data_IF_922930281692
#
_entry.id   IF_922930281692
#
_cell.length_a   1.000
_cell.length_b   1.000
_cell.length_c   1.000
_cell.angle_alpha   90.00
_cell.angle_beta   90.00
_cell.angle_gamma   90.00
#
_symmetry.space_group_name_H-M   'P 1'
#
loop_
_entity.id
_entity.type
_entity.pdbx_description
1 polymer ?
#
# COMPACT_ATOMS: atom_id res chain seq x y z
N UNK A 1 -23.26 24.38 -27.77
CA UNK A 1 -21.80 24.55 -27.08
C UNK A 1 -22.09 24.36 -25.47
N UNK A 2 -22.04 23.14 -25.23
CA UNK A 2 -22.31 23.06 -23.60
C UNK A 2 -21.16 24.02 -22.79
N UNK A 3 -21.99 24.56 -21.31
CA UNK A 3 -20.97 25.25 -20.68
C UNK A 3 -20.08 24.30 -20.08
N UNK A 4 -18.59 24.65 -20.33
CA UNK A 4 -17.96 23.47 -19.61
C UNK A 4 -17.91 24.28 -17.88
N UNK A 5 -18.05 23.90 -16.89
CA UNK A 5 -18.65 23.88 -15.56
C UNK A 5 -16.92 24.29 -15.53
N UNK A 6 -16.39 25.74 -15.57
CA UNK A 6 -15.38 26.28 -14.55
C UNK A 6 -15.23 25.62 -13.56
N UNK A 7 -14.78 24.43 -13.11
CA UNK A 7 -14.42 24.23 -11.71
C UNK A 7 -13.34 25.34 -10.81
N UNK A 8 -13.91 25.79 -10.51
CA UNK A 8 -12.68 26.86 -9.18
C UNK A 8 -11.78 25.76 -9.07
N UNK A 9 -10.74 26.16 -9.65
CA UNK A 9 -9.68 25.21 -8.86
C UNK A 9 -9.27 26.06 -7.26
N UNK A 10 -9.57 25.22 -6.64
CA UNK A 10 -9.33 26.05 -5.23
C UNK A 10 -7.95 26.13 -4.94
N UNK A 11 -7.48 27.33 -4.48
CA UNK A 11 -5.89 27.83 -4.41
C UNK A 11 -5.53 27.31 -3.51
N UNK A 12 -5.02 25.84 -3.40
CA UNK A 12 -4.05 25.49 -2.45
C UNK A 12 -2.89 26.56 -2.11
N UNK A 13 -2.74 26.91 -0.35
CA UNK A 13 -1.82 28.02 0.30
C UNK A 13 -0.88 26.55 0.73
N UNK A 14 -0.03 26.48 0.23
CA UNK A 14 1.13 25.49 0.94
C UNK A 14 1.69 26.05 1.79
N UNK A 15 2.32 25.28 2.93
CA UNK A 15 3.04 25.82 4.09
C UNK A 15 4.38 25.53 4.41
N UNK A 16 5.04 25.94 4.97
CA UNK A 16 6.41 25.18 5.70
C UNK A 16 6.49 25.11 7.27
N UNK A 17 7.22 24.68 7.85
CA UNK A 17 7.86 25.25 9.05
C UNK A 17 8.88 26.35 9.14
N UNK A 18 8.47 26.99 10.02
CA UNK A 18 8.81 28.29 10.60
C UNK A 18 10.81 27.97 10.92
N UNK A 19 10.83 27.07 11.19
CA UNK A 19 12.05 26.26 11.77
C UNK A 19 12.80 25.91 10.15
N UNK A 20 13.61 27.41 10.60
CA UNK A 20 14.96 27.75 9.15
C UNK A 20 16.05 26.17 9.15
N UNK A 21 15.61 24.80 9.55
CA UNK A 21 16.54 24.24 9.74
C UNK A 21 16.38 22.79 9.00
N UNK A 22 17.21 21.87 8.37
CA UNK A 22 16.67 20.74 7.99
C UNK A 22 16.40 19.41 8.95
N UNK A 23 15.03 18.55 8.78
CA UNK A 23 14.85 17.84 9.37
C UNK A 23 15.34 16.34 9.34
N UNK A 24 15.47 15.62 10.46
CA UNK A 24 16.91 14.42 10.47
C UNK A 24 16.00 13.10 10.22
N UNK A 25 15.05 13.49 11.66
CA UNK A 25 14.11 12.61 11.49
C UNK A 25 12.61 12.76 11.90
N UNK A 26 11.54 11.63 10.94
CA UNK A 26 10.20 12.04 11.70
C UNK A 26 9.59 10.46 12.17
N UNK A 27 9.40 10.73 13.69
CA UNK A 27 9.17 9.40 14.27
C UNK A 27 7.52 9.31 14.49
N UNK A 28 6.79 8.18 14.08
CA UNK A 28 5.34 7.70 14.03
C UNK A 28 5.32 6.98 15.55
N UNK A 29 4.19 7.38 15.73
CA UNK A 29 3.23 6.61 16.92
C UNK A 29 1.96 6.26 16.68
N UNK A 30 1.84 4.75 16.98
CA UNK A 30 0.24 4.53 16.88
C UNK A 30 -0.47 5.46 17.86
N UNK A 31 -1.67 5.69 17.53
CA UNK A 31 -2.65 7.14 18.09
C UNK A 31 -2.24 8.15 18.74
N UNK A 32 -1.18 8.53 18.11
CA UNK A 32 -1.11 10.29 18.27
C UNK A 32 0.00 10.39 17.20
N UNK A 33 -0.08 11.97 17.02
CA UNK A 33 0.85 12.67 16.06
C UNK A 33 2.32 12.03 15.89
N UNK A 34 2.81 12.27 14.78
CA UNK A 34 4.38 11.84 14.25
C UNK A 34 5.25 13.00 15.36
N UNK A 35 6.35 12.98 15.35
CA UNK A 35 7.22 14.13 15.91
C UNK A 35 8.07 14.35 14.71
N UNK A 36 8.17 15.71 14.28
CA UNK A 36 10.00 15.69 13.60
C UNK A 36 10.96 16.44 14.24
N UNK A 37 12.07 15.94 14.27
CA UNK A 37 13.77 16.43 15.21
C UNK A 37 14.09 17.05 13.76
N UNK A 38 14.44 18.31 14.08
CA UNK A 38 15.67 18.79 12.56
C UNK A 38 17.03 19.10 13.71
N UNK A 39 17.58 19.40 12.36
CA UNK A 39 19.34 19.54 13.00
C UNK A 39 19.81 20.11 14.12
N UNK A 40 19.41 20.95 14.49
CA UNK A 40 19.50 22.27 15.28
C UNK A 40 18.87 21.62 16.97
N UNK A 41 18.48 20.52 17.00
CA UNK A 41 17.65 19.95 18.31
C UNK A 41 16.39 20.12 18.35
N UNK A 42 15.72 21.34 17.67
CA UNK A 42 14.70 21.31 17.88
C UNK A 42 13.70 20.52 17.72
N UNK A 43 12.31 19.68 17.76
CA UNK A 43 11.34 18.40 18.25
C UNK A 43 10.22 19.57 18.20
N UNK A 44 9.00 19.24 16.96
CA UNK A 44 7.68 19.63 17.04
C UNK A 44 6.87 18.34 16.69
N UNK A 45 5.61 18.58 16.79
CA UNK A 45 4.78 18.00 16.92
C UNK A 45 4.46 18.01 14.92
N UNK A 46 4.38 17.14 14.42
CA UNK A 46 4.32 17.36 12.91
C UNK A 46 2.78 17.43 12.51
N UNK A 47 2.56 18.86 11.32
CA UNK A 47 0.84 19.18 11.03
C UNK A 47 0.92 19.10 9.66
N UNK A 48 -0.11 19.14 9.39
CA UNK A 48 -0.53 19.26 7.75
C UNK A 48 -0.18 20.63 7.26
N UNK A 49 1.09 20.59 6.38
CA UNK A 49 1.74 21.66 5.40
C UNK A 49 0.92 21.90 4.13
N UNK A 50 -0.57 21.42 3.70
CA UNK A 50 -1.39 21.39 2.58
C UNK A 50 -0.91 21.40 1.83
N UNK A 51 0.06 20.25 1.38
CA UNK A 51 0.49 19.71 -0.29
C UNK A 51 0.27 20.63 -1.24
N UNK A 52 0.59 20.81 -2.60
CA UNK A 52 0.70 21.22 -3.83
C UNK A 52 0.23 19.94 -4.49
N UNK A 53 0.51 18.78 -4.29
CA UNK A 53 0.84 17.52 -5.13
C UNK A 53 -0.19 16.72 -3.95
N UNK A 54 -0.85 17.21 -3.24
CA UNK A 54 -1.77 15.73 -2.13
C UNK A 54 -1.83 14.21 -2.11
N UNK A 55 -0.31 14.03 -1.65
CA UNK A 55 0.25 12.75 -1.57
C UNK A 55 -0.22 11.97 -0.53
N UNK A 56 -1.52 12.47 0.50
CA UNK A 56 -1.95 11.32 0.72
C UNK A 56 -3.23 11.22 0.09
N UNK A 57 -3.41 11.81 -1.02
CA UNK A 57 -4.52 11.69 -1.55
C UNK A 57 -4.30 11.13 -2.86
N UNK A 58 -3.38 11.70 -3.80
CA UNK A 58 -3.26 10.88 -5.02
C UNK A 58 -2.04 10.19 -5.35
N UNK A 59 -1.64 9.35 -5.82
CA UNK A 59 -0.38 9.20 -6.91
C UNK A 59 -0.26 9.83 -7.80
N UNK A 60 1.08 9.97 -8.45
CA UNK A 60 1.62 10.59 -9.74
C UNK A 60 1.17 9.96 -10.87
N UNK A 61 0.96 10.35 -12.71
CA UNK A 61 0.97 9.60 -13.34
C UNK A 61 2.05 8.85 -13.76
N UNK A 62 3.42 9.65 -12.91
CA UNK A 62 4.66 8.44 -13.30
C UNK A 62 4.92 7.21 -12.24
N UNK A 63 3.97 7.62 -10.89
CA UNK A 63 3.90 6.65 -10.27
C UNK A 63 2.68 5.19 -10.42
N UNK A 64 2.30 5.27 -11.36
CA UNK A 64 1.56 4.65 -12.31
C UNK A 64 2.03 4.04 -13.58
N UNK A 65 3.25 3.57 -13.54
CA UNK A 65 3.90 3.89 -14.99
C UNK A 65 4.78 2.74 -14.99
N UNK A 66 5.26 2.04 -15.73
CA UNK A 66 6.14 0.87 -15.68
C UNK A 66 6.78 1.18 -17.27
N UNK A 67 7.89 1.40 -17.35
CA UNK A 67 8.31 1.16 -18.67
C UNK A 67 9.05 -0.39 -18.61
N UNK A 68 9.20 -1.29 -18.20
CA UNK A 68 9.13 -2.35 -18.13
C UNK A 68 8.43 -3.36 -18.13
N UNK A 69 6.60 -2.47 -18.49
CA UNK A 69 5.68 -3.08 -19.24
C UNK A 69 4.83 -2.52 -19.72
N UNK A 70 5.24 -1.66 -20.53
CA UNK A 70 4.93 -0.50 -21.22
C UNK A 70 3.69 -0.65 -21.98
N UNK A 71 3.41 -1.82 -22.52
CA UNK A 71 2.44 -2.45 -23.16
C UNK A 71 0.76 -2.97 -22.28
N UNK A 72 1.37 -3.44 -21.37
CA UNK A 72 0.20 -3.49 -20.05
C UNK A 72 -1.24 -2.39 -20.15
N UNK A 73 -2.33 -2.61 -20.11
CA UNK A 73 -3.36 -1.45 -20.04
C UNK A 73 -3.65 -1.26 -18.56
N UNK A 74 -3.06 -0.37 -17.98
CA UNK A 74 -3.17 -0.26 -16.81
C UNK A 74 -4.59 0.59 -16.24
N UNK A 75 -4.93 0.46 -15.29
CA UNK A 75 -5.86 1.31 -14.65
C UNK A 75 -5.41 2.52 -14.08
N UNK A 76 -5.99 3.79 -14.48
CA UNK A 76 -5.68 5.16 -14.26
C UNK A 76 -5.83 5.62 -12.60
N UNK A 77 -6.59 4.75 -11.92
CA UNK A 77 -7.26 5.96 -11.14
C UNK A 77 -6.08 6.33 -10.14
N UNK A 78 -5.74 7.46 -9.52
CA UNK A 78 -4.37 7.89 -9.03
C UNK A 78 -4.98 7.85 -7.33
N UNK A 79 -5.77 7.67 -7.09
CA UNK A 79 -6.60 7.48 -5.55
C UNK A 79 -5.61 6.76 -4.47
N UNK A 80 -5.25 6.95 -3.68
CA UNK A 80 -4.44 6.60 -2.60
C UNK A 80 -4.81 5.95 -1.40
N UNK A 81 -6.26 6.85 -1.24
CA UNK A 81 -7.56 5.92 -0.28
C UNK A 81 -8.26 5.17 -1.06
N UNK A 82 -7.97 3.75 -0.78
CA UNK A 82 -9.05 2.70 -2.16
C UNK A 82 -10.60 2.82 -1.86
N UNK A 83 -11.27 3.58 -0.84
CA UNK A 83 -13.14 3.82 -0.49
C UNK A 83 -12.85 5.04 -0.28
N UNK A 84 -12.23 6.29 -0.89
CA UNK A 84 -12.55 7.14 -0.99
C UNK A 84 -12.98 8.22 0.57
N UNK A 85 -12.01 7.21 1.40
CA UNK A 85 -12.39 8.01 2.97
C UNK A 85 -11.96 9.74 3.30
N UNK A 86 -10.67 10.26 2.24
CA UNK A 86 -10.18 11.39 2.95
C UNK A 86 -10.27 12.03 1.57
N UNK A 87 -10.99 13.06 1.45
CA UNK A 87 -11.17 14.45 0.52
C UNK A 87 -10.20 15.81 0.74
N UNK A 88 -10.47 16.54 -0.35
CA UNK A 88 -10.31 17.41 -0.07
C UNK A 88 -11.89 18.52 0.12
N UNK A 89 -12.06 18.97 0.76
CA UNK A 89 -13.58 19.55 0.53
C UNK A 89 -13.39 21.37 0.48
N UNK A 90 -14.62 21.56 -0.72
CA UNK A 90 -14.64 22.83 -1.01
C UNK A 90 -14.23 24.34 0.80
N UNK A 91 -13.73 25.08 0.24
CA UNK A 91 -13.41 25.98 0.99
C UNK A 91 -12.26 25.64 2.68
N UNK A 92 -11.94 24.06 2.42
CA UNK A 92 -11.25 23.65 3.72
C UNK A 92 -9.57 23.99 3.10
N UNK A 93 -8.82 24.34 4.29
CA UNK A 93 -6.91 24.49 4.39
C UNK A 93 -6.76 23.25 4.37
N UNK A 94 -7.54 22.09 4.69
CA UNK A 94 -6.56 20.81 4.88
C UNK A 94 -7.49 19.85 4.72
N UNK A 95 -7.23 18.18 4.17
CA UNK A 95 -7.72 17.17 3.61
C UNK A 95 -9.04 16.93 4.91
N UNK A 96 -10.15 16.29 4.83
CA UNK A 96 -11.05 15.60 5.64
C UNK A 96 -10.84 14.63 5.23
N UNK A 97 -10.91 13.69 6.35
CA UNK A 97 -11.20 12.07 6.68
C UNK A 97 -12.49 12.09 7.04
N UNK A 98 -13.80 11.37 5.88
CA UNK A 98 -14.59 10.71 6.51
C UNK A 98 -14.23 8.91 7.48
N UNK A 99 -14.92 9.22 8.98
CA UNK A 99 -14.92 8.42 9.85
C UNK A 99 -15.23 6.77 9.65
N UNK A 100 -16.43 6.67 8.51
CA UNK A 100 -17.92 5.63 8.21
C UNK A 100 -17.28 5.42 7.03
N UNK A 101 -16.32 6.31 6.34
CA UNK A 101 -15.81 5.28 5.31
C UNK A 101 -14.40 4.79 5.16
N UNK A 102 -13.58 5.63 6.30
CA UNK A 102 -12.36 5.32 6.69
C UNK A 102 -12.29 3.69 7.12
N UNK A 103 -11.45 2.97 6.29
CA UNK A 103 -10.99 1.26 6.37
C UNK A 103 -9.84 1.11 7.62
N UNK A 104 -9.38 2.52 8.06
CA UNK A 104 -8.35 2.84 9.03
C UNK A 104 -6.70 1.89 8.54
N UNK A 105 -7.04 1.63 7.03
CA UNK A 105 -5.88 1.22 6.75
C UNK A 105 -4.01 1.67 6.75
N UNK A 106 -3.99 3.20 6.82
CA UNK A 106 -2.98 3.82 6.95
C UNK A 106 -2.20 4.42 5.62
N UNK A 107 -2.81 3.57 4.65
CA UNK A 107 -2.02 4.52 3.35
C UNK A 107 -1.62 5.69 3.33
N UNK A 108 -2.88 7.07 3.66
CA UNK A 108 -2.86 8.09 3.52
C UNK A 108 -1.51 8.68 4.50
N UNK A 109 -1.34 7.57 5.82
CA UNK A 109 -0.53 8.51 6.70
C UNK A 109 0.77 8.03 5.96
N UNK A 110 1.15 6.96 5.26
CA UNK A 110 2.30 6.15 5.10
C UNK A 110 2.65 6.87 3.64
N UNK A 111 1.94 7.86 2.84
CA UNK A 111 2.11 8.68 1.44
C UNK A 111 2.52 9.98 2.49
N UNK A 112 1.81 10.61 3.51
CA UNK A 112 2.47 12.11 3.95
C UNK A 112 3.43 12.25 4.14
N UNK A 113 4.39 13.17 3.47
CA UNK A 113 6.09 13.00 3.73
C UNK A 113 6.43 13.42 4.69
N UNK A 114 5.25 14.95 5.53
CA UNK A 114 5.24 15.26 6.51
C UNK A 114 5.26 14.60 7.92
N UNK A 115 4.44 13.54 7.85
CA UNK A 115 3.76 12.58 8.72
C UNK A 115 2.85 13.06 9.47
N UNK A 116 1.90 14.23 9.18
CA UNK A 116 0.90 15.03 9.55
C UNK A 116 -0.32 14.16 9.72
N UNK A 117 -0.46 12.51 9.70
CA UNK A 117 -1.51 11.58 9.60
C UNK A 117 -1.16 10.60 10.21
N UNK A 118 -2.12 10.25 11.55
CA UNK A 118 -1.90 9.36 12.39
C UNK A 118 -3.18 8.53 12.33
N UNK A 119 -3.24 7.45 12.51
CA UNK A 119 -4.21 6.39 12.67
C UNK A 119 -4.50 6.23 14.76
N UNK A 120 -5.80 6.55 14.56
CA UNK A 120 -6.25 6.66 16.04
C UNK A 120 -7.38 4.93 15.70
N UNK A 121 -7.77 4.36 17.10
CA UNK A 121 -8.41 3.14 16.71
C UNK A 121 -9.53 2.76 15.84
N UNK A 122 -10.13 3.88 15.39
CA UNK A 122 -11.30 4.09 14.63
C UNK A 122 -10.84 4.55 12.83
N UNK A 123 -10.10 5.73 12.70
CA UNK A 123 -10.24 6.36 11.62
C UNK A 123 -8.69 7.08 11.82
N UNK A 124 -8.41 7.20 10.37
CA UNK A 124 -7.00 8.44 10.10
C UNK A 124 -8.09 9.39 10.37
N UNK A 125 -6.06 10.24 11.29
CA UNK A 125 -6.98 11.82 11.98
C UNK A 125 -5.57 12.54 10.99
N UNK A 126 -6.00 13.73 9.96
CA UNK A 126 -5.34 14.66 9.74
C UNK A 126 -4.81 15.81 11.22
N UNK A 127 -3.13 15.68 11.06
CA UNK A 127 -2.99 16.68 12.58
C UNK A 127 -2.89 17.87 11.85
N UNK A 128 -4.04 18.67 12.61
CA UNK A 128 -3.58 20.36 12.08
C UNK A 128 -3.36 20.65 13.42
N UNK A 129 -2.76 20.94 14.38
CA UNK A 129 -2.39 21.23 15.73
C UNK A 129 -1.40 22.44 15.71
N UNK A 130 -0.30 21.82 14.89
CA UNK A 130 0.60 22.96 15.20
C UNK A 130 0.63 23.93 14.05
N UNK A 131 -0.51 24.96 14.01
CA UNK A 131 -0.60 25.90 12.70
C UNK A 131 0.11 26.96 12.95
N UNK A 132 0.93 27.18 14.58
CA UNK A 132 1.34 28.08 14.87
C UNK A 132 2.99 28.40 14.23
N UNK A 133 3.34 27.06 14.44
CA UNK A 133 5.01 26.46 13.57
C UNK A 133 5.33 26.26 12.28
N UNK A 134 3.96 26.97 11.28
CA UNK A 134 3.91 26.78 10.07
C UNK A 134 3.21 27.62 9.47
N UNK A 135 4.30 29.05 8.46
CA UNK A 135 3.61 30.15 7.66
C UNK A 135 3.52 29.50 6.34
N UNK A 136 3.02 30.57 5.61
CA UNK A 136 2.62 30.28 4.38
C UNK A 136 3.65 30.36 3.76
N UNK A 137 3.45 29.85 2.59
CA UNK A 137 4.83 29.58 1.19
C UNK A 137 4.54 30.01 0.45
N UNK A 138 5.48 30.21 -0.81
CA UNK A 138 5.52 29.82 -2.29
C UNK A 138 5.36 28.52 -2.69
N UNK A 139 5.06 27.82 -4.04
CA UNK A 139 5.52 26.56 -4.35
C UNK A 139 6.65 26.19 -4.48
N UNK A 140 8.21 26.81 -4.80
CA UNK A 140 8.91 26.62 -4.90
C UNK A 140 9.63 26.49 -3.73
N UNK A 141 9.42 26.87 -2.58
CA UNK A 141 9.90 27.03 -0.89
C UNK A 141 9.47 25.70 -0.41
N UNK A 142 7.87 25.26 -0.98
CA UNK A 142 6.91 24.46 -0.32
C UNK A 142 7.84 23.09 -1.10
N UNK A 143 8.09 23.06 -2.01
CA UNK A 143 8.73 21.84 -2.86
C UNK A 143 10.11 21.46 -2.86
N UNK A 144 10.87 22.09 -2.49
CA UNK A 144 12.14 22.58 -1.13
C UNK A 144 12.13 21.73 -0.27
N UNK A 145 11.20 21.86 0.99
CA UNK A 145 10.74 21.34 2.45
C UNK A 145 10.51 19.91 2.14
N UNK A 146 9.37 19.84 1.32
CA UNK A 146 9.19 18.24 1.06
C UNK A 146 10.21 17.62 0.52
N UNK A 147 11.22 17.96 -0.27
CA UNK A 147 11.95 17.55 -1.19
C UNK A 147 13.30 16.86 0.41
N UNK A 148 13.18 17.41 1.20
CA UNK A 148 13.84 17.47 2.85
C UNK A 148 13.26 16.13 3.71
N UNK A 149 11.82 16.40 3.51
CA UNK A 149 11.25 15.64 4.52
C UNK A 149 11.07 14.45 3.59
N UNK A 150 10.89 14.15 2.63
CA UNK A 150 11.01 12.94 1.54
C UNK A 150 12.28 11.92 1.75
N UNK A 151 13.23 12.69 1.89
CA UNK A 151 15.00 11.93 2.39
C UNK A 151 15.06 11.44 3.98
N UNK A 152 14.47 12.51 4.68
CA UNK A 152 14.12 12.71 6.40
C UNK A 152 13.69 10.90 6.63
N UNK A 153 14.95 10.50 7.45
CA UNK A 153 14.96 8.82 7.99
C UNK A 153 13.58 8.86 8.72
N UNK A 154 12.74 7.59 8.66
CA UNK A 154 11.51 7.28 8.84
C UNK A 154 11.02 6.58 10.34
N UNK A 155 10.96 6.80 11.22
CA UNK A 155 10.90 5.49 12.62
C UNK A 155 10.05 5.36 13.23
N UNK A 156 9.61 4.43 14.10
CA UNK A 156 8.70 4.08 14.53
C UNK A 156 7.34 3.34 13.84
N UNK A 157 6.10 3.18 14.64
CA UNK A 157 4.93 2.46 13.70
C UNK A 157 4.10 3.37 13.56
N UNK A 158 2.73 3.17 12.53
CA UNK A 158 1.68 4.03 12.06
C UNK A 158 0.61 3.48 13.06
N UNK A 159 0.65 2.21 13.14
CA UNK A 159 -0.26 1.19 14.20
C UNK A 159 0.55 -0.01 14.83
N UNK A 160 -0.19 -0.37 15.93
CA UNK A 160 0.34 -1.60 16.61
C UNK A 160 -1.08 -2.72 16.26
N UNK A 161 -0.55 -3.73 15.46
CA UNK A 161 -1.49 -4.85 15.68
C UNK A 161 -2.00 -5.10 16.26
N UNK A 162 -3.19 -5.97 16.56
CA UNK A 162 -4.08 -6.61 17.62
C UNK A 162 -5.01 -7.20 16.89
N UNK A 163 -5.34 -8.25 17.54
CA UNK A 163 -6.61 -9.53 16.89
C UNK A 163 -8.23 -8.13 16.68
N UNK A 164 -8.47 -7.10 17.60
CA UNK A 164 -9.69 -6.20 17.55
C UNK A 164 -9.10 -5.28 16.13
N UNK A 165 -8.31 -4.92 16.23
CA UNK A 165 -7.87 -3.72 15.39
C UNK A 165 -8.10 -4.69 14.06
N UNK A 166 -7.51 -5.74 13.93
CA UNK A 166 -7.78 -6.18 12.12
C UNK A 166 -8.96 -6.80 12.45
N UNK A 167 -9.77 -6.96 12.95
CA UNK A 167 -11.59 -7.53 13.05
C UNK A 167 -11.94 -6.50 12.46
N UNK A 168 -12.02 -5.11 13.34
CA UNK A 168 -12.58 -3.62 12.81
C UNK A 168 -11.85 -3.38 11.59
N UNK A 169 -11.17 -3.69 10.59
CA UNK A 169 -10.27 -3.60 9.65
C UNK A 169 -10.69 -4.38 8.36
N UNK A 170 -11.27 -6.01 8.90
CA UNK A 170 -11.65 -6.61 8.26
C UNK A 170 -13.14 -6.63 7.86
N UNK A 171 -14.01 -6.43 9.28
CA UNK A 171 -15.34 -5.99 8.86
C UNK A 171 -15.78 -4.77 8.07
N UNK A 172 -14.99 -3.75 8.31
CA UNK A 172 -14.97 -2.80 7.44
C UNK A 172 -14.76 -2.89 5.90
N UNK A 173 -13.47 -3.65 5.33
CA UNK A 173 -13.26 -4.07 3.87
C UNK A 173 -14.40 -5.05 3.49
N UNK A 174 -15.30 -6.18 4.27
CA UNK A 174 -15.77 -6.70 3.62
C UNK A 174 -17.46 -5.71 3.65
N UNK A 175 -17.70 -4.70 4.11
CA UNK A 175 -18.83 -4.22 4.25
C UNK A 175 -18.80 -2.94 3.45
N UNK A 176 -17.69 -2.79 2.74
CA UNK A 176 -17.60 -1.28 1.79
C UNK A 176 -18.10 -1.64 0.52
N UNK A 177 -19.20 -1.41 0.59
CA UNK A 177 -19.68 -1.13 -0.97
C UNK A 177 -18.84 -0.18 -2.20
N UNK A 178 -18.18 -1.51 -2.56
CA UNK A 178 -16.91 -0.57 -3.26
C UNK A 178 -17.20 -1.14 -4.89
N UNK A 179 -16.44 -1.25 -6.06
CA UNK A 179 -16.64 -1.51 -7.04
C UNK A 179 -15.96 -2.85 -7.14
N UNK A 180 -15.51 -3.52 -8.06
CA UNK A 180 -15.35 -5.01 -8.10
C UNK A 180 -13.73 -4.75 -8.64
N UNK A 181 -13.04 -3.40 -8.85
CA UNK A 181 -11.55 -3.16 -8.81
C UNK A 181 -11.06 -3.14 -8.01
N UNK A 182 -12.03 -2.75 -6.32
CA UNK A 182 -11.44 -2.30 -5.23
C UNK A 182 -10.08 -3.03 -4.55
N UNK A 183 -10.63 -4.66 -4.85
CA UNK A 183 -9.27 -5.71 -4.14
C UNK A 183 -8.06 -5.29 -4.91
N UNK A 184 -8.07 -5.01 -6.55
CA UNK A 184 -6.96 -4.83 -6.85
C UNK A 184 -6.29 -3.61 -6.48
N UNK A 185 -7.31 -2.17 -6.72
CA UNK A 185 -6.98 -1.04 -6.29
C UNK A 185 -6.02 -1.06 -4.97
N UNK A 186 -6.61 -1.72 -3.88
CA UNK A 186 -5.77 -1.54 -2.40
C UNK A 186 -5.22 -2.60 -2.35
N UNK A 187 -4.78 -3.84 -2.89
CA UNK A 187 -3.19 -4.49 -2.86
C UNK A 187 -2.57 -3.51 -4.14
N UNK A 188 -2.49 -2.71 -4.80
CA UNK A 188 -1.53 -2.09 -5.54
C UNK A 188 -1.15 -0.97 -4.85
N UNK A 189 -1.61 -0.35 -3.58
CA UNK A 189 -2.21 0.79 -3.26
C UNK A 189 -0.83 0.48 -2.16
N UNK A 190 -0.97 -0.80 -1.55
CA UNK A 190 -0.11 -1.47 -0.44
C UNK A 190 1.23 -1.20 -1.14
N UNK A 191 1.23 -2.23 -2.03
CA UNK A 191 2.63 -2.56 -2.49
C UNK A 191 3.62 -1.44 -3.45
N UNK A 192 2.53 -0.52 -3.58
CA UNK A 192 3.44 0.74 -4.30
C UNK A 192 3.84 1.46 -2.65
N UNK A 193 3.19 1.44 -1.78
CA UNK A 193 4.27 1.65 -0.46
C UNK A 193 5.01 0.77 -0.08
N UNK A 194 5.03 -0.51 0.14
CA UNK A 194 6.14 -0.98 -0.03
C UNK A 194 6.86 -1.16 -0.78
N UNK A 195 7.74 0.09 -1.66
CA UNK A 195 8.64 0.46 -2.95
C UNK A 195 8.05 -1.02 -4.27
N UNK A 196 7.04 -0.82 -4.74
CA UNK A 196 6.98 -1.85 -6.13
C UNK A 196 6.08 -0.81 -6.57
N UNK A 197 6.73 -0.78 -7.96
CA UNK A 197 5.89 -0.35 -9.49
C UNK A 197 5.06 -1.18 -9.75
N UNK A 198 3.71 -0.82 -9.17
CA UNK A 198 2.58 -1.86 -9.55
C UNK A 198 1.69 -1.51 -10.21
N UNK A 199 1.20 -2.10 -11.40
CA UNK A 199 0.06 -1.56 -12.15
C UNK A 199 -1.06 -3.05 -11.88
N UNK A 200 -2.59 -2.01 -12.18
CA UNK A 200 -3.61 -3.24 -12.61
C UNK A 200 -4.19 -3.06 -13.54
N UNK A 201 -4.83 -4.13 -13.92
CA UNK A 201 -5.41 -4.24 -15.30
C UNK A 201 -6.54 -3.42 -15.37
N UNK A 202 -6.89 -2.38 -16.11
CA UNK A 202 -8.15 -1.71 -16.47
C UNK A 202 -9.20 -2.60 -16.50
N UNK A 203 -10.35 -1.98 -15.83
CA UNK A 203 -11.91 -2.51 -15.61
C UNK A 203 -12.17 -2.50 -17.01
N UNK A 204 -12.57 -3.69 -17.27
CA UNK A 204 -13.31 -4.33 -18.54
C UNK A 204 -12.88 -4.56 -19.63
N UNK A 205 -10.78 -4.64 -19.46
CA UNK A 205 -10.36 -5.19 -20.63
C UNK A 205 -10.27 -6.58 -20.13
N UNK A 206 -10.47 -7.58 -21.35
CA UNK A 206 -10.79 -8.90 -21.51
C UNK A 206 -9.53 -9.63 -22.40
N UNK A 207 -8.61 -8.56 -22.63
CA UNK A 207 -7.56 -8.68 -23.89
C UNK A 207 -6.42 -9.74 -22.55
N UNK A 208 -6.03 -9.43 -21.27
CA UNK A 208 -5.15 -9.39 -20.19
C UNK A 208 -6.23 -9.75 -19.09
N UNK A 209 -5.73 -11.33 -18.54
CA UNK A 209 -6.98 -12.01 -17.75
C UNK A 209 -6.77 -11.56 -16.11
N UNK A 210 -4.83 -11.23 -16.18
CA UNK A 210 -4.03 -10.82 -14.95
C UNK A 210 -4.34 -9.71 -14.23
N UNK A 211 -4.56 -10.01 -12.99
CA UNK A 211 -5.36 -8.70 -11.52
C UNK A 211 -3.87 -7.57 -11.93
N UNK A 212 -2.97 -7.92 -12.04
CA UNK A 212 -1.40 -6.82 -12.08
C UNK A 212 0.09 -7.50 -12.68
N UNK A 213 0.93 -6.49 -12.72
CA UNK A 213 2.20 -6.68 -12.56
C UNK A 213 2.71 -6.08 -11.79
N UNK A 214 3.91 -6.40 -11.09
CA UNK A 214 4.89 -5.04 -10.53
C UNK A 214 6.70 -5.43 -10.84
N UNK A 215 7.01 -4.12 -10.37
CA UNK A 215 8.54 -4.09 -10.83
C UNK A 215 8.99 -3.54 -9.77
N UNK A 216 10.42 -3.60 -8.85
CA UNK A 216 11.39 -3.07 -8.50
C UNK A 216 12.65 -2.83 -9.10
N UNK A 217 13.31 -1.65 -8.43
CA UNK A 217 14.23 -1.07 -9.18
C UNK A 217 15.74 -2.20 -8.87
N UNK A 218 15.36 -3.08 -8.24
CA UNK A 218 16.61 -4.35 -7.99
C UNK A 218 15.89 -5.42 -8.74
N UNK A 219 16.11 -4.97 -10.09
CA UNK A 219 15.08 -6.62 -11.14
C UNK A 219 14.55 -7.15 -11.18
N UNK A 220 13.37 -7.37 -9.41
CA UNK A 220 11.89 -7.90 -9.51
C UNK A 220 11.53 -7.29 -10.65
N UNK A 221 10.66 -8.60 -11.19
CA UNK A 221 9.35 -8.39 -12.21
C UNK A 221 8.41 -9.39 -12.47
N UNK A 222 7.16 -9.35 -11.69
CA UNK A 222 6.56 -10.24 -11.96
C UNK A 222 5.44 -9.96 -11.92
N UNK A 223 4.42 -11.07 -12.11
CA UNK A 223 2.78 -10.93 -12.21
C UNK A 223 1.83 -11.23 -10.48
N UNK A 224 1.03 -10.36 -10.82
CA UNK A 224 -0.26 -10.44 -9.34
C UNK A 224 -1.01 -10.94 -9.85
N UNK A 225 -1.93 -11.82 -8.55
CA UNK A 225 -3.26 -12.50 -8.82
C UNK A 225 -3.66 -12.17 -7.40
N UNK A 226 -4.94 -11.37 -7.41
CA UNK A 226 -5.70 -10.86 -6.46
C UNK A 226 -7.12 -11.53 -5.65
N UNK A 227 -7.25 -11.88 -4.88
CA UNK A 227 -8.37 -12.91 -4.68
C UNK A 227 -8.91 -12.90 -2.86
N UNK A 228 -9.52 -11.86 -2.99
CA UNK A 228 -10.12 -11.81 -1.67
C UNK A 228 -11.74 -12.12 -1.20
N UNK A 229 -12.12 -12.93 -2.46
CA UNK A 229 -13.54 -14.15 -1.98
C UNK A 229 -13.37 -15.55 -1.95
N UNK A 230 -13.84 -16.31 -2.18
CA UNK A 230 -13.75 -17.52 -1.27
C UNK A 230 -12.80 -18.66 -2.47
N UNK A 231 -12.62 -18.38 -4.30
CA UNK A 231 -12.06 -18.87 -4.93
C UNK A 231 -10.34 -19.02 -5.43
N UNK A 232 -9.47 -18.90 -4.26
CA UNK A 232 -8.28 -18.81 -3.76
C UNK A 232 -7.49 -19.98 -4.04
N UNK A 233 -8.51 -21.15 -4.57
CA UNK A 233 -7.35 -22.08 -4.97
C UNK A 233 -7.25 -22.22 -6.47
N UNK A 234 -8.30 -21.05 -7.29
CA UNK A 234 -7.84 -20.95 -8.96
C UNK A 234 -6.83 -20.10 -8.96
N UNK A 235 -6.28 -19.46 -7.98
CA UNK A 235 -5.62 -18.43 -7.74
C UNK A 235 -3.86 -19.24 -8.61
N UNK A 236 -3.59 -19.89 -7.93
CA UNK A 236 -2.20 -20.35 -8.52
C UNK A 236 -1.95 -20.77 -10.22
N UNK A 237 -3.78 -21.59 -10.49
CA UNK A 237 -3.71 -21.56 -12.28
C UNK A 237 -3.81 -20.55 -12.82
N UNK A 238 -4.63 -19.80 -12.38
CA UNK A 238 -4.38 -18.44 -13.33
C UNK A 238 -3.06 -17.61 -12.96
N UNK A 239 -2.43 -17.56 -12.38
CA UNK A 239 -0.84 -17.42 -12.32
C UNK A 239 -0.33 -17.83 -13.13
N UNK A 240 -0.46 -19.41 -13.15
CA UNK A 240 0.64 -19.87 -14.44
C UNK A 240 -0.22 -19.63 -15.80
N UNK A 241 -1.92 -19.57 -16.21
CA UNK A 241 -2.18 -18.96 -17.52
C UNK A 241 -1.57 -17.33 -17.27
N UNK A 242 -0.70 -16.40 -16.56
CA UNK A 242 -0.63 -15.29 -16.58
C UNK A 242 0.79 -15.27 -17.19
N UNK A 243 1.83 -16.40 -16.70
CA UNK A 243 2.70 -16.74 -16.86
C UNK A 243 2.81 -17.27 -18.68
N UNK A 244 2.44 -17.78 -18.65
CA UNK A 244 2.23 -18.51 -20.02
C UNK A 244 1.88 -17.27 -21.08
N UNK A 245 1.01 -16.52 -21.46
CA UNK A 245 0.44 -15.40 -21.69
C UNK A 245 1.96 -14.12 -21.86
N UNK A 246 2.50 -14.06 -20.46
CA UNK A 246 3.53 -13.08 -20.68
C UNK A 246 4.63 -13.67 -21.58
N UNK A 247 4.95 -14.64 -21.41
CA UNK A 247 6.04 -15.54 -21.98
C UNK A 247 5.59 -15.85 -23.60
N UNK A 248 4.61 -15.94 -23.82
CA UNK A 248 4.23 -16.05 -25.13
C UNK A 248 3.70 -14.73 -26.19
N UNK A 249 2.92 -14.22 -25.45
CA UNK A 249 2.45 -12.72 -26.19
C UNK A 249 3.39 -11.74 -25.92
N UNK A 250 4.44 -11.70 -24.94
CA UNK A 250 4.73 -10.60 -24.94
C UNK A 250 6.98 -10.60 -24.26
N UNK A 251 7.26 -11.88 -24.96
CA UNK A 251 8.03 -12.17 -25.01
C UNK A 251 9.21 -12.06 -23.43
N UNK A 252 8.41 -12.26 -22.17
CA UNK A 252 8.96 -12.10 -21.06
C UNK A 252 9.72 -13.95 -20.71
N UNK A 253 10.48 -14.09 -20.59
CA UNK A 253 11.26 -15.13 -20.08
C UNK A 253 10.16 -15.43 -17.95
N UNK A 254 9.57 -16.97 -18.31
CA UNK A 254 8.90 -16.99 -17.23
C UNK A 254 9.59 -17.26 -15.96
N UNK A 255 10.74 -17.88 -16.22
CA UNK A 255 11.94 -17.97 -15.40
C UNK A 255 12.39 -17.00 -14.79
N UNK A 256 11.86 -15.69 -14.87
CA UNK A 256 12.60 -14.49 -14.50
C UNK A 256 11.46 -13.70 -14.15
N UNK A 257 10.42 -13.94 -14.05
CA UNK A 257 9.16 -13.37 -13.73
C UNK A 257 9.45 -14.22 -12.44
N UNK A 258 8.32 -13.25 -11.41
CA UNK A 258 7.76 -13.62 -10.02
C UNK A 258 6.67 -13.58 -9.53
N UNK A 259 6.04 -14.81 -9.48
CA UNK A 259 4.34 -14.91 -9.11
C UNK A 259 4.09 -14.56 -7.47
N UNK A 260 3.28 -14.01 -7.57
CA UNK A 260 2.67 -13.40 -6.65
C UNK A 260 1.16 -13.43 -6.12
N UNK A 261 0.39 -14.11 -5.24
CA UNK A 261 -0.69 -14.15 -5.22
C UNK A 261 -1.09 -13.42 -3.67
N UNK A 262 -1.79 -12.41 -3.64
CA UNK A 262 -2.35 -11.58 -2.67
C UNK A 262 -3.87 -11.84 -2.31
N UNK A 263 -3.72 -12.63 -0.92
CA UNK A 263 -5.20 -12.85 -0.48
C UNK A 263 -5.78 -12.36 0.85
N UNK A 264 -6.90 -12.35 0.93
CA UNK A 264 -7.64 -11.59 2.14
C UNK A 264 -7.09 -11.98 3.46
N UNK A 265 -7.19 -13.90 3.09
CA UNK A 265 -6.48 -14.59 4.23
C UNK A 265 -6.20 -15.93 3.42
N UNK A 266 -4.68 -16.78 4.16
CA UNK A 266 -4.59 -17.55 3.46
C UNK A 266 -5.35 -18.84 3.89
N UNK A 267 -5.37 -19.60 2.64
CA UNK A 267 -6.13 -20.58 2.74
C UNK A 267 -6.05 -21.77 3.20
N UNK A 268 -6.85 -22.30 3.84
CA UNK A 268 -6.95 -23.42 5.37
C UNK A 268 -5.95 -24.16 4.70
N UNK A 269 -5.65 -25.27 5.76
CA UNK A 269 -4.41 -25.76 5.35
C UNK A 269 -4.85 -27.36 4.84
N UNK A 270 -6.14 -27.76 4.21
CA UNK A 270 -7.20 -28.48 4.04
C UNK A 270 -7.12 -28.23 2.34
N UNK A 271 -7.03 -27.10 1.82
CA UNK A 271 -6.96 -26.58 0.69
C UNK A 271 -6.32 -27.02 -0.08
N UNK A 272 -6.38 -27.76 -1.55
CA UNK A 272 -5.17 -28.18 -2.15
C UNK A 272 -4.50 -27.26 -3.18
N UNK A 273 -4.39 -26.27 -2.93
CA UNK A 273 -3.92 -24.47 -2.73
C UNK A 273 -2.52 -24.78 -2.84
N UNK A 274 -2.22 -25.05 -1.43
CA UNK A 274 -0.95 -25.99 -1.14
C UNK A 274 0.18 -26.58 -1.54
N UNK A 275 -0.67 -27.81 -2.18
CA UNK A 275 -0.36 -29.25 -3.07
C UNK A 275 0.05 -28.64 -4.62
N UNK A 276 -0.83 -27.77 -5.01
CA UNK A 276 -0.66 -27.07 -6.01
C UNK A 276 0.66 -26.00 -6.22
N UNK A 277 0.64 -25.45 -5.14
CA UNK A 277 1.91 -24.52 -5.12
C UNK A 277 3.01 -25.23 -5.21
N UNK A 278 3.40 -26.29 -4.49
CA UNK A 278 4.44 -27.63 -4.49
C UNK A 278 4.44 -27.80 -5.63
N UNK A 279 3.65 -28.62 -6.53
CA UNK A 279 3.52 -29.23 -7.56
C UNK A 279 4.24 -28.00 -8.98
N UNK A 280 3.51 -27.32 -8.64
CA UNK A 280 4.28 -26.06 -9.65
C UNK A 280 5.64 -25.91 -9.52
N UNK A 281 6.11 -25.79 -8.03
CA UNK A 281 7.49 -25.91 -8.08
C UNK A 281 8.31 -26.82 -8.57
N UNK A 282 8.24 -28.34 -7.81
CA UNK A 282 8.65 -29.29 -8.41
C UNK A 282 8.50 -30.14 -10.24
N UNK A 283 7.83 -29.53 -10.76
CA UNK A 283 7.44 -29.99 -12.18
C UNK A 283 7.99 -28.58 -12.77
N UNK A 284 7.74 -27.49 -13.00
CA UNK A 284 8.45 -26.03 -13.11
C UNK A 284 9.47 -25.76 -13.18
N UNK A 285 10.20 -25.70 -11.75
CA UNK A 285 10.70 -24.96 -11.08
C UNK A 285 10.31 -23.44 -10.61
N UNK A 286 9.19 -23.63 -10.63
CA UNK A 286 8.31 -22.01 -10.04
C UNK A 286 8.10 -21.89 -8.80
N UNK A 287 7.99 -20.66 -8.29
CA UNK A 287 7.97 -20.41 -6.81
C UNK A 287 7.00 -19.45 -6.71
N UNK A 288 5.92 -19.73 -6.66
CA UNK A 288 4.32 -18.74 -6.55
C UNK A 288 4.46 -18.38 -5.22
N UNK A 289 4.63 -17.42 -4.66
CA UNK A 289 4.22 -16.00 -3.89
C UNK A 289 3.57 -16.32 -2.83
N UNK A 290 3.04 -16.40 -1.90
CA UNK A 290 1.75 -16.32 -1.19
C UNK A 290 1.43 -15.42 0.16
N UNK A 291 1.10 -14.28 0.06
CA UNK A 291 1.01 -13.08 0.80
C UNK A 291 -0.61 -12.92 1.65
N UNK A 292 -0.98 -11.74 2.82
CA UNK A 292 -2.23 -11.80 2.72
C UNK A 292 -2.31 -9.63 2.57
N UNK A 293 -3.25 -9.77 2.97
CA UNK A 293 -3.37 -7.75 2.93
C UNK A 293 -3.25 -7.23 4.34
N UNK A 294 -3.67 -8.33 5.10
CA UNK A 294 -2.88 -8.09 6.75
C UNK A 294 -1.48 -8.11 6.65
N UNK A 295 -0.98 -9.15 6.14
CA UNK A 295 0.79 -8.99 6.37
C UNK A 295 1.46 -7.97 5.20
N UNK A 296 0.84 -7.42 4.23
CA UNK A 296 1.08 -6.01 3.44
C UNK A 296 0.75 -5.08 4.40
N UNK A 297 -0.14 -4.73 5.16
CA UNK A 297 -0.84 -3.55 6.18
C UNK A 297 0.27 -3.30 7.41
N UNK A 298 0.57 -4.61 7.86
CA UNK A 298 1.49 -4.75 8.95
C UNK A 298 2.97 -4.59 8.66
N UNK A 299 3.51 -5.05 7.74
CA UNK A 299 4.61 -4.49 6.80
C UNK A 299 4.83 -2.97 6.80
N UNK A 300 3.61 -2.60 6.24
CA UNK A 300 3.59 -0.85 5.70
C UNK A 300 3.67 -0.27 7.10
N UNK A 301 3.09 -0.74 8.18
CA UNK A 301 2.42 0.28 9.37
C UNK A 301 4.22 0.25 10.43
N UNK A 302 4.93 -0.76 9.59
CA UNK A 302 6.62 -0.32 10.67
C UNK A 302 7.16 -0.07 9.81
N UNK A 303 6.77 1.18 8.17
CA UNK A 303 7.91 1.07 7.51
C UNK A 303 8.83 0.16 6.90
N UNK A 304 8.59 -1.33 7.06
CA UNK A 304 9.54 -2.28 6.44
C UNK A 304 10.28 -2.33 5.21
N UNK A 305 10.95 -2.81 5.05
CA UNK A 305 12.34 -2.36 3.62
C UNK A 305 11.62 -4.26 3.34
N UNK A 306 11.03 -4.14 2.17
CA UNK A 306 10.63 -5.50 1.81
C UNK A 306 11.43 -5.84 0.58
N UNK A 307 11.96 -7.42 0.48
CA UNK A 307 11.97 -7.43 -0.86
C UNK A 307 11.24 -8.81 -1.42
N UNK A 308 10.66 -8.73 -2.99
CA UNK A 308 9.81 -9.41 -3.40
C UNK A 308 10.44 -10.36 -4.08
N UNK A 309 11.60 -10.64 -3.80
CA UNK A 309 12.94 -11.82 -4.54
C UNK A 309 12.16 -13.28 -4.23
N UNK A 310 11.90 -13.98 -5.42
CA UNK A 310 11.34 -15.29 -5.62
C UNK A 310 10.80 -16.10 -4.52
N UNK A 311 12.26 -15.78 -3.33
CA UNK A 311 11.52 -16.78 -2.18
C UNK A 311 11.47 -16.19 -1.05
N UNK A 312 11.37 -15.23 -0.91
CA UNK A 312 10.66 -14.78 0.53
C UNK A 312 9.57 -14.87 0.64
N UNK A 313 8.70 -15.09 0.20
CA UNK A 313 6.88 -15.15 0.48
C UNK A 313 6.53 -16.46 -0.19
N UNK A 314 7.61 -17.82 -0.74
CA UNK A 314 7.10 -18.91 -1.42
C UNK A 314 6.64 -19.93 0.32
N UNK A 315 5.77 -20.27 0.17
CA UNK A 315 5.24 -21.42 1.14
C UNK A 315 4.16 -22.36 0.29
N UNK A 316 4.28 -23.69 1.12
CA UNK A 316 3.74 -24.88 0.16
C UNK A 316 2.93 -25.86 1.15
N UNK A 317 2.93 -26.50 1.03
CA UNK A 317 2.36 -28.00 1.85
C UNK A 317 3.25 -28.75 2.67
N UNK A 318 4.18 -28.48 2.92
CA UNK A 318 5.52 -28.49 4.02
C UNK A 318 5.80 -27.52 5.29
N UNK A 319 5.27 -26.40 4.42
CA UNK A 319 5.82 -24.95 5.28
C UNK A 319 4.79 -23.88 4.77
N UNK A 320 3.15 -24.43 5.49
CA UNK A 320 2.42 -23.23 5.14
C UNK A 320 2.48 -21.37 5.66
N UNK A 321 3.87 -21.39 6.86
CA UNK A 321 3.74 -20.19 7.54
C UNK A 321 4.54 -18.94 6.98
N UNK A 322 4.06 -17.68 6.74
CA UNK A 322 4.63 -16.31 6.49
C UNK A 322 5.46 -16.12 8.16
N UNK A 323 5.31 -16.35 9.11
CA UNK A 323 5.19 -15.96 10.34
C UNK A 323 6.50 -15.83 10.80
N UNK A 324 7.97 -16.48 10.15
CA UNK A 324 9.21 -16.22 10.56
C UNK A 324 9.15 -15.33 9.35
N UNK A 325 9.09 -15.22 8.18
CA UNK A 325 9.51 -14.04 7.08
C UNK A 325 8.91 -12.64 7.57
N UNK A 326 8.26 -12.80 8.20
CA UNK A 326 6.76 -11.73 8.83
C UNK A 326 7.89 -10.81 10.08
N UNK A 327 8.40 -11.39 10.66
CA UNK A 327 8.99 -11.48 12.20
C UNK A 327 10.59 -10.84 11.83
N UNK A 328 10.81 -11.39 10.80
CA UNK A 328 12.06 -11.00 10.06
C UNK A 328 12.43 -9.93 10.05
N UNK A 329 11.47 -9.67 8.79
CA UNK A 329 11.34 -8.16 8.34
C UNK A 329 10.78 -7.30 9.13
N UNK A 330 10.10 -7.55 9.97
CA UNK A 330 9.75 -6.50 11.46
C UNK A 330 11.26 -6.24 12.61
N UNK A 331 11.93 -7.08 12.84
CA UNK A 331 12.73 -7.27 13.72
C UNK A 331 12.22 -7.38 15.02
N UNK A 332 10.78 -7.95 15.05
CA UNK A 332 10.14 -8.37 16.21
C UNK A 332 8.80 -9.28 16.07
N UNK A 333 8.13 -10.20 17.16
CA UNK A 333 7.07 -10.93 17.44
C UNK A 333 5.81 -9.87 16.24
N UNK A 334 4.65 -10.61 15.93
CA UNK A 334 3.74 -10.25 15.96
C UNK A 334 2.48 -10.47 16.34
N UNK A 335 1.70 -9.28 16.49
CA UNK A 335 0.54 -8.99 18.09
C UNK A 335 -0.98 -9.68 17.44
N UNK A 336 -0.64 -10.96 16.66
CA UNK A 336 -2.40 -11.20 16.33
C UNK A 336 -2.27 -12.54 16.91
N UNK A 337 -3.71 -13.18 16.40
CA UNK A 337 -4.05 -14.82 16.80
C UNK A 337 -4.29 -15.22 15.37
N UNK A 338 -3.93 -16.23 14.95
CA UNK A 338 -3.79 -16.80 13.75
C UNK A 338 -5.29 -17.49 13.86
N UNK A 339 -5.44 -17.60 14.70
CA UNK A 339 -7.36 -18.39 14.40
C UNK A 339 -8.19 -17.20 13.23
N UNK A 340 -8.29 -16.26 13.92
CA UNK A 340 -8.97 -15.20 13.24
C UNK A 340 -9.60 -15.08 12.06
N UNK A 341 -8.02 -14.76 11.14
CA UNK A 341 -7.84 -14.32 10.22
C UNK A 341 -7.05 -14.97 9.25
N UNK A 342 -5.96 -15.93 9.46
CA UNK A 342 -4.82 -16.93 8.91
C UNK A 342 -4.09 -15.41 8.01
N UNK A 343 -3.59 -15.18 8.97
CA UNK A 343 -2.72 -13.64 7.54
C UNK A 343 -1.45 -13.99 7.80
N UNK A 344 -0.70 -14.63 8.83
CA UNK A 344 0.34 -15.55 8.34
C UNK A 344 0.96 -17.09 8.46
N UNK A 345 -0.43 -17.49 8.81
CA UNK A 345 -0.56 -19.00 9.39
C UNK A 345 -1.86 -18.93 8.84
N UNK A 346 -1.86 -20.56 7.79
CA UNK A 346 -3.45 -20.56 7.38
C UNK A 346 -3.93 -21.40 8.88
N UNK A 347 -5.53 -21.51 8.80
CA UNK A 347 -6.24 -22.21 9.58
C UNK A 347 -6.03 -23.87 9.07
N UNK A 348 -6.90 -24.33 10.06
CA UNK A 348 -6.74 -25.82 9.88
C UNK A 348 -8.15 -26.42 8.79
#
# INVERSE_FOLDING_TARGET
MSKIFNQKQQQIVPKHYTVESTPISIIYYPNKPSYITFQTGTKLESTCLSCIERYCLNYKESELSNSLFSIFPNDKNTNVCPVNAIKWLANSSFPHVDSNLCINCGLCASRCPVGAIYLSQKTAIVNTRAVEKVSLTNKSNHMIMLSKLFRTKKEGSFQDESDALIDSIYKKLLCADTSSQFPNLFTRNLLIQLKLNTLIRRKGDVNIRMDGIFSSNSSVKGVLEIEFGKDVLNSPRNILDDLAVLSSRYNYSYKELTPLIISLNLPNTRTEYWRVIKDVNNVLNIRIQSLTIGSLMILMWNNSEVNFNKDNFYIDCDNYSLENQIITLLGRSINISNLNFSITKPNK
#
